data_IF_158676311988
#
_entry.id   IF_158676311988
#
_cell.length_a   1.000
_cell.length_b   1.000
_cell.length_c   1.000
_cell.angle_alpha   90.00
_cell.angle_beta   90.00
_cell.angle_gamma   90.00
#
_symmetry.space_group_name_H-M   'P 1'
#
loop_
_entity.id
_entity.type
_entity.pdbx_description
1 polymer ?
#
# COMPACT_ATOMS: atom_id res chain seq x y z
N UNK A 1 28.26 11.90 11.44
CA UNK A 1 27.39 13.04 11.51
C UNK A 1 26.38 13.35 12.28
N UNK A 2 25.73 14.42 12.77
CA UNK A 2 24.89 15.38 13.65
C UNK A 2 23.67 15.41 12.41
N UNK A 3 22.51 15.07 12.21
CA UNK A 3 21.16 15.27 11.77
C UNK A 3 20.26 15.50 12.39
N UNK A 4 20.21 17.00 11.99
CA UNK A 4 18.84 17.65 12.77
C UNK A 4 17.77 18.21 11.75
N UNK A 5 16.49 17.84 11.90
CA UNK A 5 14.65 18.57 11.23
C UNK A 5 14.27 18.17 12.39
N UNK A 6 13.42 19.75 12.01
CA UNK A 6 11.84 19.79 12.46
C UNK A 6 10.75 19.64 11.78
N UNK A 7 9.92 18.81 11.45
CA UNK A 7 8.95 18.59 10.50
C UNK A 7 7.37 19.27 11.60
N UNK A 8 6.18 19.84 10.73
CA UNK A 8 4.93 19.74 11.20
C UNK A 8 3.94 19.41 11.17
N UNK A 9 3.00 19.19 11.76
CA UNK A 9 1.60 18.39 11.51
C UNK A 9 0.50 19.07 12.45
N UNK A 10 -0.96 19.35 11.30
CA UNK A 10 -1.65 20.07 11.63
C UNK A 10 -2.69 19.08 12.39
N UNK A 11 -2.05 18.48 13.84
CA UNK A 11 -3.03 17.28 14.87
C UNK A 11 -2.66 17.80 15.80
N UNK A 12 -3.43 17.54 16.61
CA UNK A 12 -3.19 17.46 18.38
C UNK A 12 -2.11 16.55 18.39
N UNK A 13 -1.13 17.22 19.42
CA UNK A 13 -0.29 16.77 20.13
C UNK A 13 -0.48 15.06 20.48
N UNK A 14 -1.96 14.77 21.47
CA UNK A 14 -2.25 13.78 21.53
C UNK A 14 -2.06 12.49 20.87
N UNK A 15 -3.03 13.56 19.67
CA UNK A 15 -3.23 12.31 18.52
C UNK A 15 -2.29 11.49 17.74
N UNK A 16 -1.02 12.22 17.92
CA UNK A 16 0.35 12.25 17.19
C UNK A 16 1.24 11.50 17.97
N UNK A 17 0.46 11.41 19.46
CA UNK A 17 1.73 10.55 20.22
C UNK A 17 1.01 8.86 19.96
N UNK A 18 -0.83 9.69 20.47
CA UNK A 18 -1.26 8.20 20.78
C UNK A 18 -1.50 6.98 19.10
N UNK A 19 -1.13 8.24 17.77
CA UNK A 19 -0.56 7.26 16.46
C UNK A 19 0.70 6.56 16.54
N UNK A 20 1.54 7.47 17.15
CA UNK A 20 2.94 6.26 17.36
C UNK A 20 2.79 5.44 18.29
N UNK A 21 2.29 5.30 19.05
CA UNK A 21 2.03 4.14 20.35
C UNK A 21 1.03 2.96 19.65
N UNK A 22 0.37 3.07 18.14
CA UNK A 22 -0.91 1.92 18.19
C UNK A 22 0.34 1.19 17.11
N UNK A 23 0.02 -0.31 16.92
CA UNK A 23 0.41 -0.63 15.67
C UNK A 23 0.13 -0.42 14.70
N UNK A 24 1.21 -0.68 13.55
CA UNK A 24 1.32 -0.62 12.50
C UNK A 24 2.01 0.81 11.88
N UNK A 25 1.81 1.52 12.88
CA UNK A 25 2.64 2.83 12.86
C UNK A 25 4.45 2.41 12.22
N UNK A 26 4.99 2.39 12.59
CA UNK A 26 6.28 1.75 12.04
C UNK A 26 5.93 1.42 10.71
N UNK A 27 5.21 0.60 10.20
CA UNK A 27 5.15 0.20 9.20
C UNK A 27 4.89 1.65 7.74
N UNK A 28 3.56 1.87 8.33
CA UNK A 28 3.52 3.02 7.68
C UNK A 28 4.30 3.93 7.90
N UNK A 29 5.37 4.37 8.42
CA UNK A 29 6.43 5.47 8.60
C UNK A 29 8.10 4.61 8.06
N UNK A 30 7.93 3.43 7.89
CA UNK A 30 8.64 2.41 7.03
C UNK A 30 8.57 2.61 5.75
N UNK A 31 9.44 3.36 4.57
CA UNK A 31 9.44 3.43 3.17
C UNK A 31 9.19 2.11 2.74
N UNK A 32 8.37 1.63 1.85
CA UNK A 32 8.32 0.01 1.59
C UNK A 32 9.79 -0.63 0.58
N UNK A 33 10.04 0.00 -0.49
CA UNK A 33 11.19 -0.45 -1.21
C UNK A 33 12.31 0.08 0.09
N UNK A 34 12.28 0.46 0.87
CA UNK A 34 13.68 0.52 1.89
C UNK A 34 13.99 -0.27 3.12
N UNK A 35 12.59 -0.45 3.17
CA UNK A 35 13.07 -1.57 4.52
C UNK A 35 11.85 -2.50 5.21
N UNK A 36 11.58 -3.29 5.75
CA UNK A 36 10.96 -4.32 6.20
C UNK A 36 10.52 -4.33 7.86
N UNK A 37 9.70 -4.41 8.19
CA UNK A 37 10.23 -4.75 9.79
C UNK A 37 9.86 -5.89 10.02
N UNK A 38 10.48 -6.58 11.09
CA UNK A 38 10.20 -8.40 11.32
C UNK A 38 9.05 -8.26 12.06
N UNK A 39 8.79 -7.36 13.09
CA UNK A 39 7.51 -7.64 13.86
C UNK A 39 6.21 -6.54 13.50
N UNK A 40 5.01 -6.44 12.34
CA UNK A 40 4.25 -5.54 12.01
C UNK A 40 3.24 -5.51 13.12
N UNK A 41 2.95 -6.66 13.93
CA UNK A 41 1.99 -6.20 15.06
C UNK A 41 2.30 -5.81 16.52
N UNK A 42 3.08 -5.49 16.99
CA UNK A 42 3.83 -4.79 17.63
C UNK A 42 3.54 -3.14 17.81
N UNK A 43 2.63 -2.77 18.67
CA UNK A 43 3.07 -1.56 18.63
C UNK A 43 4.10 -0.80 19.30
N UNK A 44 4.32 0.61 19.96
CA UNK A 44 4.48 1.51 20.89
C UNK A 44 5.77 1.77 20.79
N UNK A 45 6.59 2.73 21.59
CA UNK A 45 7.67 3.21 22.09
C UNK A 45 8.38 2.81 23.38
N UNK A 46 7.51 1.62 23.97
CA UNK A 46 8.16 1.50 25.32
C UNK A 46 9.72 1.24 25.47
N UNK A 47 10.12 1.73 26.35
CA UNK A 47 11.39 1.79 26.37
C UNK A 47 12.10 0.22 26.95
N UNK A 48 12.57 -0.56 26.23
CA UNK A 48 13.52 -1.88 26.19
C UNK A 48 12.57 -2.75 24.76
N UNK A 49 11.90 -2.05 24.33
CA UNK A 49 11.40 -2.81 22.85
C UNK A 49 12.38 -3.14 21.70
N UNK A 50 12.59 -3.94 21.11
CA UNK A 50 13.64 -4.26 20.18
C UNK A 50 13.08 -4.17 19.18
N UNK A 51 13.09 -3.79 18.10
CA UNK A 51 12.53 -3.84 16.52
C UNK A 51 13.72 -4.41 15.83
N UNK A 52 13.02 -5.20 14.88
CA UNK A 52 14.07 -5.33 13.92
C UNK A 52 13.60 -5.36 12.87
N UNK A 53 14.41 -5.00 11.91
CA UNK A 53 13.92 -4.34 10.29
C UNK A 53 14.42 -4.98 9.39
N UNK A 54 14.45 -5.41 8.26
CA UNK A 54 15.09 -5.65 6.93
C UNK A 54 15.51 -4.58 5.52
N UNK A 55 16.87 -4.21 5.78
CA UNK A 55 17.14 -3.49 4.70
C UNK A 55 17.43 -3.69 3.54
N UNK A 56 16.72 -3.06 2.33
CA UNK A 56 16.45 -3.45 1.39
C UNK A 56 14.88 -3.49 0.57
N UNK A 57 14.88 -3.67 -0.75
CA UNK A 57 13.71 -4.28 -1.68
C UNK A 57 13.33 -5.73 -0.65
N UNK A 58 11.33 -5.64 -0.63
CA UNK A 58 11.61 -6.90 -0.33
C UNK A 58 11.52 -7.77 -1.33
N UNK A 59 11.55 -7.38 -2.54
CA UNK A 59 11.90 -9.02 -3.53
C UNK A 59 13.03 -9.40 -3.14
N UNK A 60 14.09 -8.78 -3.08
CA UNK A 60 14.97 -9.47 -2.80
C UNK A 60 15.20 -10.66 -1.79
N UNK A 61 16.28 -11.42 -1.89
CA UNK A 61 16.14 -12.66 -0.96
C UNK A 61 17.02 -12.09 0.93
N UNK A 62 16.38 -12.43 1.48
CA UNK A 62 16.51 -12.27 2.84
C UNK A 62 18.03 -12.27 3.01
N UNK A 63 19.30 -13.33 2.38
CA UNK A 63 20.60 -13.26 2.72
C UNK A 63 21.24 -11.84 1.76
N UNK A 64 20.13 -11.58 1.10
CA UNK A 64 21.07 -9.89 0.60
C UNK A 64 20.79 -8.78 1.35
N UNK A 65 19.70 -8.94 2.84
CA UNK A 65 18.87 -8.02 3.22
C UNK A 65 19.25 -7.94 4.24
N UNK A 66 20.66 -6.78 4.44
CA UNK A 66 20.75 -6.21 5.88
C UNK A 66 19.91 -6.52 7.24
N UNK A 67 19.51 -7.26 8.15
CA UNK A 67 19.30 -7.26 9.15
C UNK A 67 19.04 -6.16 10.04
N UNK A 68 18.93 -4.72 10.38
CA UNK A 68 19.20 -3.95 11.37
C UNK A 68 18.52 -3.89 12.85
N UNK A 69 18.69 -3.90 13.68
CA UNK A 69 18.00 -4.27 15.21
C UNK A 69 18.18 -2.87 15.94
N UNK A 70 17.26 -2.29 16.42
CA UNK A 70 16.91 -0.95 16.95
C UNK A 70 16.30 -1.11 18.69
N UNK A 71 17.09 -0.59 19.43
CA UNK A 71 16.24 -0.58 20.87
C UNK A 71 15.67 0.61 21.52
N UNK A 72 14.41 0.57 21.59
CA UNK A 72 13.91 1.73 22.33
C UNK A 72 14.98 1.79 23.14
N UNK A 73 15.66 3.19 23.88
CA UNK A 73 16.56 2.69 25.16
C UNK A 73 15.56 3.77 26.13
N UNK A 74 14.90 5.05 25.87
CA UNK A 74 14.29 6.22 26.44
C UNK A 74 12.89 5.91 26.32
N UNK A 75 11.88 6.42 26.56
CA UNK A 75 10.63 7.18 26.37
C UNK A 75 9.89 7.15 27.85
N UNK A 76 9.21 8.15 27.60
CA UNK A 76 7.88 9.28 28.87
C UNK A 76 6.88 8.47 28.27
N UNK A 77 6.37 8.33 27.58
CA UNK A 77 4.87 7.65 26.64
C UNK A 77 4.58 9.24 26.55
N UNK A 78 5.03 10.28 26.65
CA UNK A 78 4.30 11.80 26.27
C UNK A 78 5.17 12.54 24.81
N UNK A 79 5.95 11.12 23.83
CA UNK A 79 6.15 11.99 22.77
C UNK A 79 7.93 12.24 22.81
N UNK A 80 8.18 11.71 23.76
CA UNK A 80 9.68 11.56 23.77
C UNK A 80 9.72 10.16 23.74
N UNK A 81 10.91 10.21 22.62
CA UNK A 81 11.33 8.41 22.64
C UNK A 81 12.79 8.04 22.09
N UNK A 82 13.82 7.71 22.51
CA UNK A 82 15.34 7.32 21.61
C UNK A 82 15.51 5.93 20.71
N UNK A 83 16.10 6.15 19.56
CA UNK A 83 15.81 4.62 19.10
C UNK A 83 17.50 4.97 19.17
N UNK A 84 18.41 3.25 19.58
CA UNK A 84 20.01 2.94 19.49
C UNK A 84 20.07 1.57 18.40
N UNK A 85 20.96 2.05 17.69
CA UNK A 85 21.28 0.30 17.24
C UNK A 85 22.00 -0.67 18.04
N UNK A 86 21.35 -1.66 18.06
CA UNK A 86 21.86 -2.97 19.10
C UNK A 86 22.51 -3.84 18.15
N UNK A 87 22.15 -3.94 16.77
CA UNK A 87 23.09 -4.71 15.53
C UNK A 87 22.92 -4.09 14.34
N UNK A 88 23.70 -3.62 13.22
CA UNK A 88 23.34 -3.67 12.35
C UNK A 88 24.48 -2.77 12.07
N UNK A 89 23.90 -1.78 10.34
CA UNK A 89 25.22 -1.41 9.38
C UNK A 89 25.84 -0.78 9.64
N UNK A 90 25.73 0.11 10.11
CA UNK A 90 26.50 1.45 10.91
C UNK A 90 27.07 1.39 12.31
N UNK A 91 28.04 2.05 12.57
CA UNK A 91 28.93 1.79 13.59
C UNK A 91 28.62 2.26 14.27
N UNK A 92 27.42 2.79 14.72
CA UNK A 92 26.77 3.27 15.56
C UNK A 92 25.65 4.35 15.09
N UNK A 93 24.51 4.50 16.21
CA UNK A 93 22.93 4.57 15.53
C UNK A 93 22.28 5.47 16.44
N UNK A 94 21.78 6.24 16.81
CA UNK A 94 21.41 7.41 17.57
C UNK A 94 20.14 7.96 17.10
N UNK A 95 18.69 8.01 17.23
CA UNK A 95 17.42 9.00 16.81
C UNK A 95 16.91 8.88 17.67
N UNK A 96 16.95 10.13 18.17
CA UNK A 96 16.11 11.00 19.53
C UNK A 96 14.96 11.68 18.53
N UNK A 97 13.69 11.13 19.36
CA UNK A 97 12.46 11.94 18.86
C UNK A 97 11.64 12.94 19.80
N UNK A 98 11.40 13.67 19.87
CA UNK A 98 11.04 14.46 20.41
C UNK A 98 9.60 15.09 19.81
N UNK A 99 8.14 14.47 20.05
CA UNK A 99 6.89 15.36 19.73
C UNK A 99 6.44 16.02 20.76
N UNK A 100 5.93 17.35 20.34
CA UNK A 100 5.51 18.61 21.53
C UNK A 100 5.04 19.68 20.45
N UNK A 101 3.78 20.01 21.63
CA UNK A 101 2.90 20.67 20.62
C UNK A 101 3.97 22.32 20.07
N UNK A 102 3.65 22.63 18.70
CA UNK A 102 4.44 24.13 18.22
C UNK A 102 4.69 25.06 18.70
N UNK A 103 3.36 25.24 19.63
CA UNK A 103 3.33 26.54 20.15
C UNK A 103 2.30 26.03 21.52
N UNK A 104 2.99 26.25 22.85
CA UNK A 104 2.14 25.68 23.82
C UNK A 104 0.58 25.92 23.98
N UNK A 105 0.35 27.29 23.32
CA UNK A 105 -1.40 27.79 23.03
C UNK A 105 -2.57 27.38 22.20
N UNK A 106 -1.14 26.99 21.10
CA UNK A 106 -2.14 25.98 20.05
C UNK A 106 -2.25 24.61 19.93
N UNK A 107 -3.13 24.00 20.27
CA UNK A 107 -3.34 22.92 20.66
C UNK A 107 -3.54 21.98 19.31
N UNK A 108 -3.54 22.60 18.45
CA UNK A 108 -3.99 21.97 16.46
C UNK A 108 -2.62 21.38 16.31
N UNK A 109 -1.12 22.12 16.51
CA UNK A 109 -0.23 22.15 15.92
C UNK A 109 1.04 21.02 16.98
N UNK A 110 1.58 20.34 16.27
CA UNK A 110 2.72 19.42 16.87
C UNK A 110 3.63 19.65 15.94
N UNK A 111 5.00 19.55 16.52
CA UNK A 111 6.34 19.72 15.68
C UNK A 111 6.87 18.31 16.44
N UNK A 112 7.81 17.85 15.34
CA UNK A 112 8.61 16.56 15.09
C UNK A 112 9.81 16.75 15.25
N UNK A 113 10.43 17.24 15.95
CA UNK A 113 11.97 17.03 16.45
C UNK A 113 12.79 15.96 16.46
N UNK A 114 13.56 15.64 15.04
CA UNK A 114 14.75 14.74 15.27
C UNK A 114 15.85 15.05 14.89
N UNK A 115 16.38 14.36 15.82
CA UNK A 115 17.91 14.20 16.09
C UNK A 115 18.29 13.09 15.59
N UNK A 116 19.30 12.64 14.20
CA UNK A 116 20.31 11.64 14.09
C UNK A 116 21.63 11.50 14.98
N UNK A 117 22.23 10.73 15.40
CA UNK A 117 23.86 10.98 15.54
C UNK A 117 24.24 9.47 15.17
N UNK A 118 24.93 9.02 13.69
CA UNK A 118 25.25 8.03 13.21
C UNK A 118 26.39 8.34 12.67
N UNK A 119 27.43 7.23 13.08
CA UNK A 119 28.96 7.09 12.51
C UNK A 119 28.63 6.04 11.10
N UNK A 120 28.89 5.94 10.26
CA UNK A 120 29.24 5.36 9.18
C UNK A 120 30.51 4.35 9.27
N UNK A 121 30.29 3.24 8.63
CA UNK A 121 31.76 2.08 8.40
C UNK A 121 32.65 3.06 7.69
N UNK A 122 34.19 2.99 8.62
CA UNK A 122 35.17 3.58 7.95
C UNK A 122 35.24 3.74 6.51
N UNK A 123 35.27 2.91 5.42
CA UNK A 123 35.46 2.49 4.33
C UNK A 123 34.06 3.45 3.34
N UNK A 124 33.30 3.60 4.24
CA UNK A 124 31.90 4.42 3.64
C UNK A 124 31.95 5.31 4.26
N UNK A 125 32.80 6.40 4.80
CA UNK A 125 33.00 7.67 5.24
C UNK A 125 32.64 8.98 4.51
N UNK A 126 33.45 8.70 3.01
CA UNK A 126 32.96 9.25 1.91
C UNK A 126 31.80 9.53 1.22
N UNK A 127 30.74 8.57 1.99
CA UNK A 127 29.70 8.81 1.59
C UNK A 127 28.81 9.23 2.37
N UNK A 128 29.19 9.75 3.36
CA UNK A 128 28.49 10.98 4.35
C UNK A 128 27.66 11.67 3.88
N UNK A 129 28.09 12.76 2.93
CA UNK A 129 26.79 13.51 2.36
C UNK A 129 26.04 12.55 1.48
N UNK A 130 25.62 11.57 0.81
CA UNK A 130 24.84 10.95 -0.01
C UNK A 130 23.96 10.14 1.05
N UNK A 131 24.64 9.71 2.54
CA UNK A 131 23.70 9.26 3.46
C UNK A 131 23.08 10.10 4.65
N UNK A 132 23.78 11.22 4.54
CA UNK A 132 22.57 12.35 5.03
C UNK A 132 21.64 13.19 4.17
N UNK A 133 21.68 12.74 2.84
CA UNK A 133 20.59 13.61 1.84
C UNK A 133 19.54 12.32 1.73
N UNK A 134 19.73 10.74 1.82
CA UNK A 134 18.98 10.21 2.25
C UNK A 134 18.38 9.57 3.37
N UNK A 135 18.75 10.28 4.66
CA UNK A 135 18.33 9.88 6.23
C UNK A 135 17.39 11.10 5.72
N UNK A 136 17.71 12.62 5.75
CA UNK A 136 16.60 13.32 5.54
C UNK A 136 15.43 13.45 4.56
N UNK A 137 15.67 12.46 3.69
CA UNK A 137 15.01 11.81 2.44
C UNK A 137 13.65 11.31 3.23
N UNK A 138 13.95 10.60 4.17
CA UNK A 138 13.42 9.07 4.67
C UNK A 138 12.19 10.47 6.05
N UNK A 139 13.18 11.35 6.49
CA UNK A 139 12.57 11.71 7.51
C UNK A 139 11.49 12.50 7.17
N UNK A 140 11.77 13.28 5.47
CA UNK A 140 10.36 14.23 5.02
C UNK A 140 9.75 13.23 4.74
N UNK A 141 9.77 12.06 4.42
CA UNK A 141 8.54 10.96 3.68
C UNK A 141 7.79 10.62 4.83
N UNK A 142 8.30 10.39 5.79
CA UNK A 142 7.91 10.03 7.60
C UNK A 142 7.08 11.15 8.01
N UNK A 143 7.42 12.42 7.84
CA UNK A 143 6.61 13.73 8.05
C UNK A 143 5.44 13.84 7.08
N UNK A 144 5.60 13.11 5.79
CA UNK A 144 4.29 13.34 4.93
C UNK A 144 3.32 12.61 4.91
N UNK A 145 4.11 11.05 5.25
CA UNK A 145 3.51 9.52 5.90
C UNK A 145 2.16 9.80 7.37
N UNK A 146 2.97 10.21 7.83
CA UNK A 146 2.04 10.36 9.68
C UNK A 146 1.43 11.89 9.36
N UNK A 147 1.22 12.78 8.41
CA UNK A 147 0.21 13.65 8.16
C UNK A 147 -1.17 13.50 7.36
N UNK A 148 -0.46 12.62 6.35
CA UNK A 148 -1.92 12.34 5.52
C UNK A 148 -2.36 11.27 6.22
N UNK A 149 -1.89 9.95 7.04
CA UNK A 149 -2.15 9.28 7.65
C UNK A 149 -3.42 9.71 8.60
N UNK A 150 -3.01 10.22 9.70
CA UNK A 150 -3.55 11.65 10.75
C UNK A 150 -5.13 11.98 9.90
N UNK A 151 -4.47 12.55 8.61
CA UNK A 151 -5.79 13.63 8.12
C UNK A 151 -7.02 12.39 7.48
N UNK A 152 -6.63 11.70 6.97
CA UNK A 152 -7.38 10.47 6.66
C UNK A 152 -7.94 9.48 7.91
N UNK A 153 -7.80 9.50 9.24
CA UNK A 153 -8.22 9.28 10.23
C UNK A 153 -9.31 10.13 11.07
N UNK A 154 -8.50 11.21 10.81
CA UNK A 154 -9.81 12.31 11.35
C UNK A 154 -10.86 12.19 10.77
N UNK A 155 -11.04 12.42 9.49
CA UNK A 155 -12.53 12.21 9.08
C UNK A 155 -13.35 10.92 9.48
N UNK A 156 -12.50 9.72 10.26
CA UNK A 156 -13.61 8.92 10.64
C UNK A 156 -13.28 9.05 11.89
N UNK A 157 -12.86 10.25 12.82
CA UNK A 157 -13.00 10.36 14.01
C UNK A 157 -14.26 9.84 14.73
N UNK A 158 -15.68 10.26 14.04
CA UNK A 158 -16.77 10.01 14.58
C UNK A 158 -17.02 8.21 14.31
N UNK A 159 -16.63 7.49 13.73
CA UNK A 159 -16.78 6.10 13.15
C UNK A 159 -16.27 5.40 14.27
N UNK A 160 -16.57 4.25 15.09
CA UNK A 160 -16.90 3.38 16.24
C UNK A 160 -15.37 2.49 15.33
N UNK A 161 -14.26 2.31 16.58
CA UNK A 161 -13.57 1.19 16.48
C UNK A 161 -13.99 0.08 15.78
N UNK A 162 -13.40 -0.79 14.59
CA UNK A 162 -13.87 -1.77 13.91
C UNK A 162 -12.76 -3.05 13.75
N UNK A 163 -13.32 -3.93 13.91
CA UNK A 163 -12.72 -5.40 13.60
C UNK A 163 -12.52 -5.92 11.91
N UNK A 164 -11.80 -5.66 11.65
CA UNK A 164 -11.55 -6.17 10.03
C UNK A 164 -10.61 -7.51 10.16
N UNK A 165 -11.21 -8.34 9.21
CA UNK A 165 -10.74 -9.54 8.60
C UNK A 165 -10.43 -9.15 7.36
N UNK A 166 -8.85 -9.94 7.11
CA UNK A 166 -8.05 -9.22 5.48
C UNK A 166 -7.54 -10.29 5.11
N UNK A 167 -7.75 -10.55 3.80
CA UNK A 167 -6.92 -11.81 3.38
C UNK A 167 -6.04 -10.81 2.69
N UNK A 168 -5.14 -11.60 2.18
CA UNK A 168 -4.07 -11.27 1.33
C UNK A 168 -3.19 -10.02 2.44
N UNK A 169 -3.06 -10.49 3.79
CA UNK A 169 -3.12 -8.76 4.49
C UNK A 169 -0.96 -9.16 4.30
N UNK A 170 -0.33 -10.06 3.81
CA UNK A 170 0.76 -9.63 3.88
C UNK A 170 1.61 -9.77 2.14
N UNK A 171 0.35 -9.27 1.59
CA UNK A 171 0.83 -8.62 0.56
C UNK A 171 1.00 -7.21 -0.13
N UNK A 172 1.81 -6.34 -0.48
CA UNK A 172 1.74 -5.34 -0.98
C UNK A 172 0.81 -3.88 -0.36
N UNK A 173 -0.06 -4.40 -1.08
CA UNK A 173 -1.67 -3.74 -0.77
C UNK A 173 -1.78 -3.65 0.95
N UNK A 174 -1.97 -5.05 1.26
CA UNK A 174 -2.66 -5.63 2.58
C UNK A 174 -1.62 -5.22 3.98
N UNK A 175 -0.46 -5.18 3.50
CA UNK A 175 0.78 -5.00 4.46
C UNK A 175 -0.01 -3.56 4.75
N UNK A 176 0.09 -2.78 3.93
CA UNK A 176 0.07 -1.28 4.04
C UNK A 176 -1.29 -1.12 4.46
N UNK A 177 -2.47 -1.80 4.20
CA UNK A 177 -3.68 -1.49 4.70
C UNK A 177 -3.93 -1.81 6.43
N UNK A 178 -3.72 -3.01 6.21
CA UNK A 178 -3.42 -3.22 7.93
C UNK A 178 -2.98 -2.58 8.98
N UNK A 179 -1.45 -1.81 8.06
CA UNK A 179 -0.92 -1.00 9.04
C UNK A 179 -1.49 0.61 9.45
N UNK A 180 -2.35 0.51 8.38
CA UNK A 180 -3.00 2.06 8.18
C UNK A 180 -4.23 1.97 9.14
N UNK A 181 -5.30 0.73 8.83
CA UNK A 181 -6.64 0.25 10.20
C UNK A 181 -5.95 0.41 11.76
N UNK A 182 -4.50 -0.37 11.61
CA UNK A 182 -3.96 -0.69 13.28
C UNK A 182 -3.93 0.43 14.08
N UNK A 183 -2.96 1.66 12.89
CA UNK A 183 -2.58 3.09 13.39
C UNK A 183 -3.68 3.50 13.52
N UNK A 184 -4.56 3.58 12.84
CA UNK A 184 -5.94 4.06 13.17
C UNK A 184 -6.74 3.66 14.54
N UNK A 185 -6.53 2.65 15.18
CA UNK A 185 -6.68 2.18 16.22
C UNK A 185 -8.38 1.32 16.01
N UNK A 186 -8.30 0.67 14.77
CA UNK A 186 -9.00 -0.39 14.75
C UNK A 186 -8.37 -1.91 15.02
N UNK A 187 -8.70 -3.26 15.33
CA UNK A 187 -8.65 -4.28 15.13
C UNK A 187 -8.47 -4.93 13.98
N UNK A 188 -7.00 -5.70 13.21
CA UNK A 188 -7.14 -6.06 12.20
C UNK A 188 -7.09 -7.86 12.64
N UNK A 189 -7.51 -8.56 11.74
CA UNK A 189 -7.48 -10.18 12.32
C UNK A 189 -7.26 -10.41 10.31
N UNK A 190 -5.78 -11.39 10.56
CA UNK A 190 -4.59 -11.11 9.16
C UNK A 190 -5.69 -12.65 9.09
N UNK A 191 -6.17 -12.84 7.68
CA UNK A 191 -6.59 -14.02 7.56
C UNK A 191 -5.27 -15.16 6.48
N UNK A 192 -5.14 -16.03 6.81
CA UNK A 192 -3.89 -17.02 6.48
C UNK A 192 -3.83 -18.01 5.97
N UNK A 193 -3.28 -19.06 4.97
CA UNK A 193 -3.56 -19.64 4.00
C UNK A 193 -2.47 -20.94 4.86
N UNK A 194 -2.18 -21.12 5.82
CA UNK A 194 -0.96 -21.73 6.19
C UNK A 194 -1.99 -22.75 7.62
N UNK A 195 -1.38 -23.95 7.98
CA UNK A 195 -1.99 -24.80 8.93
C UNK A 195 -1.63 -24.40 10.13
N UNK A 196 -0.85 -23.63 10.69
CA UNK A 196 -0.60 -22.93 11.75
C UNK A 196 -1.14 -21.35 12.06
N UNK A 197 -1.84 -20.67 12.67
CA UNK A 197 -2.42 -19.66 12.94
C UNK A 197 -1.59 -18.84 14.11
N UNK A 198 -1.08 -17.71 14.07
CA UNK A 198 -0.42 -16.85 15.34
C UNK A 198 -1.86 -16.09 16.04
N UNK A 199 -1.43 -16.13 17.08
CA UNK A 199 -2.73 -14.91 18.15
C UNK A 199 -3.62 -14.29 17.15
N UNK A 200 -4.61 -14.19 17.16
CA UNK A 200 -5.25 -13.21 16.55
C UNK A 200 -5.43 -13.29 15.08
N UNK A 201 -4.96 -14.40 14.23
CA UNK A 201 -5.36 -14.64 13.03
C UNK A 201 -6.61 -15.56 12.66
N UNK A 202 -6.66 -15.59 11.00
CA UNK A 202 -7.75 -16.46 10.98
C UNK A 202 -7.52 -17.56 10.15
N UNK A 203 -7.37 -18.87 10.45
CA UNK A 203 -7.10 -19.72 9.08
C UNK A 203 -8.42 -19.76 7.87
N UNK A 204 -7.47 -19.97 6.93
CA UNK A 204 -8.77 -19.86 5.46
C UNK A 204 -7.67 -20.57 4.40
N UNK A 205 -8.60 -21.75 3.43
CA UNK A 205 -7.94 -21.74 2.59
C UNK A 205 -8.86 -22.14 1.48
N UNK A 206 -9.08 -21.11 0.50
CA UNK A 206 -9.74 -20.90 -0.60
C UNK A 206 -9.49 -22.75 -1.42
N UNK A 207 -8.67 -23.45 -1.79
CA UNK A 207 -8.73 -24.08 -2.44
C UNK A 207 -9.30 -25.63 -2.01
N UNK A 208 -9.10 -26.00 -0.57
CA UNK A 208 -9.94 -27.24 0.22
C UNK A 208 -10.82 -26.19 0.90
N UNK A 209 -11.46 -25.14 0.52
CA UNK A 209 -12.81 -24.77 0.53
C UNK A 209 -12.98 -24.36 2.41
N UNK A 210 -11.73 -24.32 3.47
CA UNK A 210 -11.63 -24.17 4.72
C UNK A 210 -12.04 -22.42 5.09
N UNK A 211 -12.97 -22.27 5.70
CA UNK A 211 -13.38 -21.14 6.76
C UNK A 211 -14.07 -21.67 7.50
N UNK A 212 -13.74 -21.05 8.71
CA UNK A 212 -14.66 -21.76 10.02
C UNK A 212 -15.87 -20.24 9.93
N UNK A 213 -16.81 -20.19 10.13
CA UNK A 213 -18.08 -18.91 10.30
C UNK A 213 -17.31 -18.67 11.83
N UNK A 214 -17.20 -19.39 12.73
CA UNK A 214 -17.03 -18.88 14.01
C UNK A 214 -15.55 -18.58 14.12
N UNK A 215 -14.69 -18.40 13.52
CA UNK A 215 -13.55 -17.41 13.48
C UNK A 215 -13.92 -15.84 12.51
N UNK A 216 -15.23 -15.68 12.02
CA UNK A 216 -15.88 -14.47 11.55
C UNK A 216 -16.68 -13.69 12.44
N UNK A 217 -17.11 -14.29 13.87
CA UNK A 217 -17.69 -13.54 15.07
C UNK A 217 -16.78 -12.44 15.71
N UNK A 218 -18.15 -11.49 15.71
CA UNK A 218 -16.93 -9.88 16.29
C UNK A 218 -16.31 -9.48 14.80
N UNK A 219 -16.20 -10.00 14.15
CA UNK A 219 -15.74 -9.32 12.68
C UNK A 219 -16.81 -8.32 12.30
N UNK A 220 -16.72 -7.07 11.89
CA UNK A 220 -17.54 -6.20 11.55
C UNK A 220 -17.35 -6.13 9.64
N UNK A 221 -16.08 -6.24 9.15
CA UNK A 221 -15.87 -6.00 7.69
C UNK A 221 -14.76 -7.61 7.43
N UNK A 222 -14.87 -7.56 6.24
CA UNK A 222 -13.81 -8.47 5.46
C UNK A 222 -13.41 -7.76 4.16
N UNK A 223 -11.94 -7.54 4.24
CA UNK A 223 -11.63 -6.94 2.77
C UNK A 223 -10.56 -7.98 2.07
N UNK A 224 -11.14 -8.04 0.96
CA UNK A 224 -10.42 -9.76 0.18
C UNK A 224 -9.46 -8.86 -0.38
N UNK A 225 -8.48 -9.30 -0.31
CA UNK A 225 -7.26 -8.80 -1.18
C UNK A 225 -6.18 -10.08 -1.63
N UNK A 226 -6.56 -11.21 -1.51
CA UNK A 226 -6.07 -12.46 -2.06
C UNK A 226 -5.99 -12.68 -3.27
N UNK A 227 -5.01 -13.11 -4.01
CA UNK A 227 -4.94 -13.16 -5.82
C UNK A 227 -3.53 -13.20 -5.72
N UNK A 228 -3.13 -14.54 -6.87
CA UNK A 228 -2.10 -14.68 -6.74
C UNK A 228 -1.98 -13.78 -8.38
N UNK A 229 -0.73 -13.32 -8.05
CA UNK A 229 0.09 -12.34 -8.90
C UNK A 229 -0.05 -12.55 -10.41
N UNK A 230 -0.49 -11.47 -11.46
CA UNK A 230 -0.73 -11.57 -12.63
C UNK A 230 0.34 -11.19 -13.55
N UNK A 231 1.97 -10.75 -12.91
CA UNK A 231 2.98 -10.24 -13.38
C UNK A 231 4.02 -11.46 -13.66
N UNK A 232 3.76 -12.59 -14.93
CA UNK A 232 3.85 -13.80 -14.88
C UNK A 232 3.76 -14.18 -16.65
N UNK A 233 4.21 -14.67 -16.68
CA UNK A 233 3.98 -15.45 -18.38
C UNK A 233 2.60 -16.13 -18.52
N UNK A 234 1.75 -16.03 -19.36
CA UNK A 234 0.47 -15.98 -19.23
C UNK A 234 0.24 -17.49 -19.92
N UNK A 235 0.46 -18.62 -19.52
CA UNK A 235 0.66 -20.20 -20.11
C UNK A 235 -1.09 -20.45 -19.84
N UNK A 236 -1.39 -21.47 -20.17
CA UNK A 236 -2.62 -22.32 -19.86
C UNK A 236 -2.64 -22.55 -18.29
N UNK A 237 -1.89 -23.02 -17.60
CA UNK A 237 -1.79 -23.57 -16.52
C UNK A 237 -1.45 -22.16 -15.47
N UNK A 238 -1.12 -21.41 -15.93
CA UNK A 238 -1.14 -19.69 -15.21
C UNK A 238 -2.06 -19.03 -15.11
N UNK A 239 -3.45 -19.08 -16.32
CA UNK A 239 -4.45 -18.65 -16.65
C UNK A 239 -5.22 -19.03 -15.53
N UNK A 240 -5.49 -20.42 -16.09
CA UNK A 240 -6.49 -21.01 -14.89
C UNK A 240 -6.01 -20.80 -13.33
N UNK A 241 -4.61 -20.68 -12.81
CA UNK A 241 -4.66 -20.82 -11.86
C UNK A 241 -4.50 -18.89 -11.26
N UNK A 242 -4.44 -17.87 -11.91
CA UNK A 242 -5.14 -16.45 -12.13
C UNK A 242 -6.41 -16.73 -12.03
N UNK A 243 -7.34 -17.21 -12.87
CA UNK A 243 -8.31 -17.14 -12.62
C UNK A 243 -9.16 -17.85 -11.04
N UNK A 244 -8.31 -19.29 -10.17
CA UNK A 244 -9.37 -20.13 -9.39
C UNK A 244 -8.72 -19.35 -8.52
N UNK A 245 -7.73 -18.65 -8.01
CA UNK A 245 -7.47 -17.76 -6.97
C UNK A 245 -8.27 -16.62 -6.79
N UNK A 246 -9.19 -16.59 -7.27
CA UNK A 246 -9.93 -15.26 -7.17
C UNK A 246 -10.72 -15.70 -6.98
N UNK A 247 -11.65 -16.37 -7.74
CA UNK A 247 -13.29 -17.08 -7.87
C UNK A 247 -13.20 -18.02 -6.53
N UNK A 248 -12.23 -18.60 -6.63
CA UNK A 248 -12.64 -19.57 -5.52
C UNK A 248 -12.32 -18.85 -4.06
N UNK A 249 -11.35 -18.01 -3.86
CA UNK A 249 -11.21 -17.52 -2.49
C UNK A 249 -12.71 -16.42 -2.39
N UNK A 250 -12.98 -15.38 -3.17
CA UNK A 250 -14.59 -14.68 -3.58
C UNK A 250 -15.34 -15.67 -2.91
N UNK A 251 -15.62 -16.74 -3.40
CA UNK A 251 -16.24 -17.46 -3.68
C UNK A 251 -17.08 -18.08 -2.47
N UNK A 252 -15.88 -18.81 -1.54
CA UNK A 252 -15.93 -19.64 -0.32
C UNK A 252 -16.23 -18.27 0.79
N UNK A 253 -15.88 -16.77 1.09
CA UNK A 253 -16.21 -15.56 1.30
C UNK A 253 -17.76 -15.26 1.57
N UNK A 254 -17.70 -15.28 0.22
CA UNK A 254 -18.94 -14.63 0.02
C UNK A 254 -20.46 -15.75 0.27
N UNK A 255 -20.37 -16.73 0.39
CA UNK A 255 -21.06 -18.16 0.42
C UNK A 255 -20.96 -18.34 2.14
N UNK A 256 -19.68 -18.04 2.55
CA UNK A 256 -19.79 -17.98 4.48
C UNK A 256 -20.69 -16.98 4.99
N UNK A 257 -20.08 -15.70 4.66
CA UNK A 257 -21.10 -14.42 5.19
C UNK A 257 -22.35 -14.51 4.69
N UNK A 258 -22.58 -15.15 3.60
CA UNK A 258 -24.18 -15.22 3.22
C UNK A 258 -24.77 -16.35 4.07
N UNK A 259 -23.82 -17.08 5.21
CA UNK A 259 -25.00 -18.29 6.30
C UNK A 259 -24.88 -17.49 7.58
N UNK A 260 -24.34 -16.80 7.57
CA UNK A 260 -23.88 -16.21 8.79
C UNK A 260 -25.32 -14.87 9.51
N UNK A 261 -25.80 -15.33 10.72
CA UNK A 261 -27.01 -14.28 10.82
C UNK A 261 -26.70 -12.86 11.67
N UNK A 262 -24.92 -13.47 12.49
CA UNK A 262 -24.32 -12.71 13.42
C UNK A 262 -22.62 -12.67 12.91
N UNK A 263 -22.77 -12.23 11.05
CA UNK A 263 -21.42 -12.04 10.74
C UNK A 263 -21.24 -10.44 10.47
N UNK A 264 -19.77 -10.46 9.49
CA UNK A 264 -20.14 -9.52 9.16
C UNK A 264 -20.29 -8.72 8.12
N UNK A 265 -20.54 -7.29 8.26
CA UNK A 265 -21.88 -6.67 7.63
C UNK A 265 -21.35 -5.92 6.47
N UNK A 266 -20.23 -6.20 6.17
CA UNK A 266 -19.28 -6.03 4.64
C UNK A 266 -18.54 -6.61 4.30
N UNK A 267 -17.86 -6.87 2.41
CA UNK A 267 -17.17 -7.56 2.06
C UNK A 267 -16.61 -6.29 1.34
N UNK A 268 -15.36 -5.67 1.59
CA UNK A 268 -15.10 -4.79 0.35
C UNK A 268 -13.82 -5.79 -0.24
N UNK A 269 -13.80 -6.30 -1.59
CA UNK A 269 -13.49 -6.97 -2.54
C UNK A 269 -12.53 -6.08 -3.69
N UNK A 270 -11.07 -6.36 -3.44
CA UNK A 270 -10.20 -6.09 -4.75
C UNK A 270 -10.87 -6.34 -5.95
N UNK A 271 -10.86 -5.79 -6.99
CA UNK A 271 -11.22 -5.59 -8.18
C UNK A 271 -9.91 -5.24 -9.04
N UNK A 272 -9.78 -4.65 -10.56
CA UNK A 272 -9.26 -4.13 -11.48
C UNK A 272 -9.74 -3.58 -12.20
N UNK A 273 -9.17 -2.07 -12.72
CA UNK A 273 -9.48 -1.68 -14.04
C UNK A 273 -9.75 -2.49 -15.23
N UNK A 274 -9.02 -3.90 -14.81
CA UNK A 274 -8.88 -5.08 -16.12
C UNK A 274 -10.41 -5.21 -16.36
N UNK A 275 -11.37 -4.88 -16.06
CA UNK A 275 -13.03 -4.82 -15.82
C UNK A 275 -12.67 -4.45 -16.91
N UNK A 276 -13.09 -3.37 -17.72
CA UNK A 276 -13.01 -2.40 -18.60
C UNK A 276 -12.44 -3.26 -20.14
N UNK A 277 -11.71 -4.07 -19.80
CA UNK A 277 -10.67 -3.94 -20.81
C UNK A 277 -9.33 -3.38 -21.54
N UNK A 278 -8.23 -3.89 -21.69
CA UNK A 278 -6.95 -3.56 -21.76
C UNK A 278 -6.98 -2.08 -22.95
N UNK A 279 -8.04 -2.07 -23.79
CA UNK A 279 -7.95 -1.52 -25.07
C UNK A 279 -8.64 -0.55 -25.40
N UNK A 280 -9.17 0.75 -24.79
CA UNK A 280 -10.18 1.70 -24.92
C UNK A 280 -9.78 2.96 -24.84
N UNK A 281 -8.98 3.52 -25.88
CA UNK A 281 -8.24 4.66 -26.09
C UNK A 281 -9.19 5.38 -26.75
N UNK A 282 -9.24 7.24 -25.67
CA UNK A 282 -9.79 7.94 -25.79
C UNK A 282 -11.45 8.28 -25.15
N UNK A 283 -11.62 6.95 -24.50
CA UNK A 283 -12.86 6.87 -23.85
C UNK A 283 -12.29 7.28 -22.59
N UNK A 284 -13.64 7.78 -21.73
CA UNK A 284 -13.59 7.91 -20.25
C UNK A 284 -14.47 7.16 -19.31
N UNK A 285 -13.87 6.17 -18.70
CA UNK A 285 -14.47 4.94 -17.94
C UNK A 285 -14.94 5.33 -17.05
N UNK A 286 -16.34 5.04 -16.51
CA UNK A 286 -16.51 4.88 -15.35
C UNK A 286 -17.36 3.79 -14.57
N UNK A 287 -17.81 3.96 -13.68
CA UNK A 287 -18.29 2.45 -12.80
C UNK A 287 -19.73 1.61 -13.52
N UNK A 288 -20.10 2.92 -14.34
CA UNK A 288 -21.31 2.50 -14.96
C UNK A 288 -21.27 2.02 -16.49
N UNK A 289 -19.46 1.48 -16.91
CA UNK A 289 -20.11 1.07 -18.21
C UNK A 289 -19.26 -0.24 -17.69
N UNK A 290 -19.95 -0.50 -18.80
CA UNK A 290 -20.06 -2.50 -19.76
C UNK A 290 -18.57 -3.16 -19.36
N UNK A 291 -18.50 -3.87 -19.14
CA UNK A 291 -17.25 -4.66 -19.14
C UNK A 291 -16.39 -5.05 -20.25
N UNK A 292 -15.10 -4.64 -20.65
CA UNK A 292 -14.99 -5.00 -21.94
C UNK A 292 -14.35 -6.72 -22.22
N UNK A 293 -13.24 -6.57 -23.00
CA UNK A 293 -13.24 -7.77 -23.59
C UNK A 293 -11.82 -8.36 -23.11
N UNK A 294 -11.00 -9.15 -23.39
CA UNK A 294 -9.94 -10.36 -23.34
C UNK A 294 -10.00 -10.77 -21.44
N UNK A 295 -8.72 -11.28 -21.34
CA UNK A 295 -8.65 -12.61 -20.58
C UNK A 295 -8.84 -11.75 -18.83
N UNK A 296 -8.19 -11.19 -18.91
CA UNK A 296 -8.54 -9.99 -17.33
C UNK A 296 -10.18 -9.76 -17.23
N UNK A 297 -10.56 -9.32 -18.64
CA UNK A 297 -11.99 -8.39 -18.08
C UNK A 297 -12.92 -9.61 -17.78
N UNK A 298 -12.99 -11.01 -18.77
CA UNK A 298 -13.31 -11.98 -17.91
C UNK A 298 -13.04 -12.39 -16.50
N UNK A 299 -12.13 -12.43 -16.37
CA UNK A 299 -11.42 -12.90 -14.77
C UNK A 299 -12.26 -11.71 -14.09
N UNK A 300 -12.00 -10.69 -14.31
CA UNK A 300 -13.22 -9.81 -13.12
C UNK A 300 -14.26 -9.12 -12.94
N UNK A 301 -14.94 -9.83 -14.51
CA UNK A 301 -16.24 -9.81 -14.31
C UNK A 301 -16.86 -11.03 -13.24
N UNK A 302 -16.36 -12.30 -13.76
CA UNK A 302 -16.53 -13.66 -12.94
C UNK A 302 -15.71 -13.42 -11.42
N UNK A 303 -15.11 -12.34 -10.92
CA UNK A 303 -14.47 -12.39 -9.75
C UNK A 303 -15.28 -11.28 -9.22
N UNK A 304 -15.80 -10.28 -9.80
CA UNK A 304 -17.35 -9.44 -9.31
C UNK A 304 -18.08 -10.30 -9.31
N UNK A 305 -18.65 -11.00 -9.56
CA UNK A 305 -19.63 -12.12 -9.75
C UNK A 305 -19.81 -13.16 -8.61
N UNK A 306 -18.97 -13.16 -7.97
CA UNK A 306 -18.37 -14.40 -7.16
C UNK A 306 -18.83 -13.96 -5.61
N UNK A 307 -19.11 -12.77 -5.26
CA UNK A 307 -19.26 -12.11 -4.21
C UNK A 307 -20.58 -11.81 -4.36
N UNK A 308 -21.37 -12.15 -5.14
CA UNK A 308 -22.90 -11.79 -4.99
C UNK A 308 -23.38 -12.58 -4.59
N UNK A 309 -23.00 -13.95 -3.78
CA UNK A 309 -23.83 -14.65 -2.60
C UNK A 309 -24.24 -13.92 -1.35
N UNK A 310 -22.72 -13.10 -1.01
CA UNK A 310 -23.13 -12.53 0.17
C UNK A 310 -23.90 -11.24 -0.18
N UNK A 311 -24.08 -10.09 -1.07
CA UNK A 311 -24.90 -8.74 -1.69
C UNK A 311 -26.52 -9.57 -1.47
N UNK A 312 -26.92 -10.73 -2.10
CA UNK A 312 -28.20 -11.54 -2.04
C UNK A 312 -28.36 -11.43 -0.41
N UNK A 313 -27.65 -11.87 0.34
CA UNK A 313 -28.06 -12.52 1.71
C UNK A 313 -27.86 -10.68 2.27
N UNK A 314 -27.66 -9.41 1.78
CA UNK A 314 -27.68 -8.12 2.52
C UNK A 314 -26.61 -7.80 3.03
N UNK A 315 -25.50 -8.59 2.77
CA UNK A 315 -24.07 -7.43 3.29
C UNK A 315 -23.76 -7.16 2.39
N UNK A 316 -23.30 -5.97 2.56
CA UNK A 316 -22.69 -4.49 1.75
C UNK A 316 -21.57 -4.93 0.83
N UNK A 317 -21.44 -4.90 -0.37
CA UNK A 317 -20.46 -5.27 -1.13
C UNK A 317 -19.94 -4.10 -1.81
N UNK A 318 -18.73 -3.82 -1.54
CA UNK A 318 -17.43 -2.76 -2.65
C UNK A 318 -16.77 -3.61 -3.07
N UNK A 319 -16.36 -3.31 -4.37
CA UNK A 319 -15.73 -3.99 -5.77
C UNK A 319 -14.71 -2.82 -6.14
N UNK A 320 -13.95 -3.02 -5.47
CA UNK A 320 -12.23 -1.94 -5.60
C UNK A 320 -11.74 -1.98 -6.66
N UNK A 321 -12.02 -1.37 -8.31
CA UNK A 321 -11.12 -1.77 -9.16
C UNK A 321 -9.93 -0.60 -9.23
N UNK A 322 -9.02 -1.35 -9.50
CA UNK A 322 -7.70 -0.76 -8.40
C UNK A 322 -7.28 -0.47 -10.07
N UNK A 323 -6.20 1.00 -10.03
CA UNK A 323 -5.86 1.24 -11.38
C UNK A 323 -4.41 0.74 -10.98
N UNK A 324 -3.17 1.12 -11.93
CA UNK A 324 -1.77 0.75 -11.77
C UNK A 324 -1.21 1.53 -10.14
N UNK A 325 -0.53 0.91 -9.73
CA UNK A 325 -0.27 0.80 -8.50
C UNK A 325 1.44 1.10 -8.29
N UNK A 326 1.50 2.40 -8.03
CA UNK A 326 2.88 2.89 -8.07
C UNK A 326 3.34 2.90 -6.95
N UNK A 327 4.41 2.12 -6.87
CA UNK A 327 5.33 1.57 -5.59
C UNK A 327 6.29 1.39 -6.10
N UNK A 328 7.46 1.63 -4.97
CA UNK A 328 8.92 1.13 -5.13
C UNK A 328 9.68 -0.36 -4.68
N UNK A 329 8.32 -0.83 -3.46
CA UNK A 329 8.49 -2.23 -2.87
C UNK A 329 8.03 -3.70 -4.28
N UNK A 330 7.10 -3.06 -5.07
CA UNK A 330 6.87 -4.24 -6.20
C UNK A 330 5.77 -3.39 -7.09
N UNK A 331 4.72 -4.11 -7.54
CA UNK A 331 3.48 -3.75 -8.72
C UNK A 331 4.76 -2.90 -9.93
N UNK A 332 3.90 -2.27 -11.00
CA UNK A 332 4.51 -2.02 -12.22
C UNK A 332 5.44 -0.67 -12.14
N UNK A 333 5.73 -0.37 -11.33
CA UNK A 333 6.90 1.17 -11.36
C UNK A 333 8.36 0.26 -10.93
N UNK A 334 8.88 -0.79 -9.91
CA UNK A 334 9.86 -1.11 -9.84
C UNK A 334 10.45 -1.78 -10.49
N UNK A 335 9.82 -2.73 -11.54
CA UNK A 335 10.69 -3.18 -12.37
C UNK A 335 11.25 -2.11 -13.23
N UNK A 336 11.14 -0.75 -13.69
CA UNK A 336 11.14 -0.06 -14.78
C UNK A 336 12.49 1.22 -13.83
N UNK A 337 12.75 0.96 -12.75
CA UNK A 337 13.30 2.06 -12.06
C UNK A 337 14.92 1.82 -12.49
N UNK A 338 15.40 0.43 -12.59
CA UNK A 338 16.93 0.17 -12.99
C UNK A 338 17.25 1.01 -14.38
N UNK A 339 16.23 0.65 -15.23
CA UNK A 339 16.69 1.25 -16.37
C UNK A 339 16.61 3.00 -16.22
N UNK A 340 15.55 3.19 -15.52
CA UNK A 340 15.52 5.13 -15.22
C UNK A 340 17.03 5.50 -14.39
N UNK A 341 17.22 4.49 -13.86
CA UNK A 341 18.37 5.08 -13.07
C UNK A 341 19.69 5.12 -13.50
N UNK A 342 19.67 4.28 -14.76
CA UNK A 342 20.79 3.77 -15.80
C UNK A 342 20.95 4.99 -17.33
N UNK A 343 19.78 5.56 -16.91
CA UNK A 343 19.40 6.79 -17.69
C UNK A 343 19.04 5.92 -19.36
N UNK A 344 18.92 4.52 -19.31
CA UNK A 344 17.75 4.04 -20.59
C UNK A 344 16.10 3.85 -20.47
N UNK A 345 15.84 5.00 -19.59
CA UNK A 345 14.53 4.30 -19.46
C UNK A 345 13.31 5.18 -20.13
N UNK A 346 12.80 5.06 -20.42
CA UNK A 346 11.43 5.64 -21.21
C UNK A 346 10.33 5.36 -20.98
N UNK A 347 9.33 5.34 -22.05
CA UNK A 347 7.95 5.10 -22.25
C UNK A 347 7.79 3.57 -22.89
N UNK A 348 6.84 2.91 -21.81
CA UNK A 348 6.20 1.33 -22.18
C UNK A 348 5.42 1.40 -22.81
N UNK A 349 4.67 2.38 -23.91
CA UNK A 349 3.22 2.32 -24.54
C UNK A 349 3.37 3.45 -25.49
N UNK A 350 2.50 3.20 -26.06
CA UNK A 350 1.82 4.97 -26.89
C UNK A 350 2.15 5.82 -26.38
N UNK A 351 2.52 6.87 -26.75
CA UNK A 351 2.99 8.24 -26.47
C UNK A 351 1.91 8.64 -25.33
N UNK A 352 0.59 9.09 -26.25
CA UNK A 352 -0.84 9.12 -26.04
C UNK A 352 -1.57 7.87 -25.19
N UNK A 353 -1.03 6.79 -24.92
CA UNK A 353 -2.02 5.50 -24.09
C UNK A 353 -1.43 6.52 -22.70
N UNK A 354 -3.12 5.91 -22.11
CA UNK A 354 -3.44 6.38 -21.04
C UNK A 354 -3.20 5.50 -19.95
N UNK A 355 -2.73 5.98 -18.61
CA UNK A 355 -2.65 5.22 -17.87
C UNK A 355 -3.24 5.56 -16.04
N UNK A 356 -4.46 4.53 -15.93
CA UNK A 356 -5.07 5.47 -15.11
C UNK A 356 -4.21 4.76 -13.38
N UNK A 357 -3.52 5.35 -12.79
CA UNK A 357 -2.31 5.22 -11.70
C UNK A 357 -3.09 5.59 -10.50
N UNK A 358 -2.69 4.70 -9.14
CA UNK A 358 -2.82 4.93 -7.68
C UNK A 358 -1.68 5.19 -7.26
N UNK A 359 -1.38 5.75 -5.85
CA UNK A 359 0.08 5.80 -4.83
C UNK A 359 -0.13 4.11 -4.65
N UNK A 360 0.75 3.32 -3.57
CA UNK A 360 0.49 2.82 -2.84
C UNK A 360 -0.31 2.73 -1.87
N UNK A 361 -0.31 4.12 -0.95
CA UNK A 361 -0.59 4.14 0.04
C UNK A 361 -2.47 5.13 -0.59
N UNK A 362 -2.27 5.71 -0.94
CA UNK A 362 -3.46 5.82 -1.57
C UNK A 362 -5.06 5.01 -1.68
N UNK A 363 -4.63 3.75 -2.53
CA UNK A 363 -5.07 2.64 -2.76
C UNK A 363 -5.64 1.69 -1.21
N UNK A 364 -4.72 1.85 -0.54
CA UNK A 364 -4.68 1.13 1.07
C UNK A 364 -5.89 2.21 1.80
N UNK A 365 -5.33 3.55 1.85
CA UNK A 365 -6.80 4.39 2.10
C UNK A 365 -8.08 4.52 1.21
N UNK A 366 -8.34 3.58 -0.52
CA UNK A 366 -9.41 3.28 -0.87
C UNK A 366 -10.17 2.42 0.46
N UNK A 367 -9.10 1.41 0.23
CA UNK A 367 -9.86 0.19 0.61
C UNK A 367 -10.41 0.09 2.49
N UNK A 368 -9.87 0.95 2.99
CA UNK A 368 -10.05 1.73 4.52
C UNK A 368 -11.72 2.48 4.34
N UNK A 369 -11.57 3.60 3.16
CA UNK A 369 -12.60 3.98 2.81
C UNK A 369 -13.65 3.40 2.62
N UNK A 370 -13.65 2.21 1.58
CA UNK A 370 -14.90 1.32 1.63
C UNK A 370 -15.15 0.60 2.76
N UNK A 371 -14.36 0.36 3.50
CA UNK A 371 -14.46 -0.15 4.95
C UNK A 371 -14.74 0.30 5.82
N UNK A 372 -14.88 1.71 5.74
CA UNK A 372 -14.69 2.63 7.24
C UNK A 372 -16.42 3.25 6.57
N UNK A 373 -16.84 3.85 5.57
CA UNK A 373 -17.78 4.33 5.36
C UNK A 373 -19.12 3.65 4.80
N UNK A 374 -19.91 3.48 5.45
CA UNK A 374 -21.36 2.77 5.11
C UNK A 374 -22.49 2.89 3.98
N UNK A 375 -21.91 3.88 3.55
CA UNK A 375 -22.87 4.16 1.97
C UNK A 375 -22.14 3.48 0.95
N UNK A 376 -20.97 3.45 1.23
CA UNK A 376 -20.14 2.78 -0.27
C UNK A 376 -19.95 0.97 -0.64
N UNK A 377 -20.98 1.04 -1.73
CA UNK A 377 -21.36 -0.01 -2.16
C UNK A 377 -20.94 -0.70 -3.80
N UNK A 378 -21.19 -1.14 -4.11
CA UNK A 378 -20.82 -1.54 -5.45
C UNK A 378 -19.56 -1.27 -6.44
N UNK A 379 -19.29 -1.44 -7.66
CA UNK A 379 -18.10 -1.07 -8.11
C UNK A 379 -17.77 0.75 -7.68
N UNK A 380 -16.41 0.46 -6.96
CA UNK A 380 -15.52 1.75 -6.96
C UNK A 380 -14.66 1.51 -7.52
N UNK A 381 -14.14 2.72 -8.76
CA UNK A 381 -12.76 2.93 -9.36
C UNK A 381 -11.74 3.40 -8.61
N UNK A 382 -10.89 2.53 -7.91
CA UNK A 382 -9.43 2.91 -7.21
C UNK A 382 -8.58 3.53 -7.75
N UNK A 383 -8.75 4.97 -8.84
CA UNK A 383 -7.39 5.55 -9.12
C UNK A 383 -7.05 6.60 -8.53
N UNK A 384 -6.45 7.18 -9.01
CA UNK A 384 -5.85 8.85 -9.24
C UNK A 384 -6.65 9.61 -10.01
N UNK A 385 -7.05 10.74 -9.21
CA UNK A 385 -7.91 11.96 -9.98
C UNK A 385 -7.38 12.23 -11.66
N UNK A 386 -5.62 12.44 -11.76
CA UNK A 386 -5.22 12.83 -12.81
C UNK A 386 -4.57 11.49 -13.40
N UNK A 387 -5.22 10.96 -14.40
CA UNK A 387 -4.14 9.82 -14.97
C UNK A 387 -3.19 10.56 -15.84
N UNK A 388 -2.40 9.78 -16.12
CA UNK A 388 -1.12 10.47 -17.19
C UNK A 388 -0.77 9.23 -18.68
N UNK A 389 -0.86 10.14 -19.45
CA UNK A 389 -0.19 9.25 -20.50
C UNK A 389 1.07 8.79 -20.01
N UNK A 390 1.69 7.63 -21.07
CA UNK A 390 2.88 6.80 -21.18
C UNK A 390 3.79 8.11 -21.33
N UNK A 391 3.69 8.80 -22.21
CA UNK A 391 4.52 10.10 -22.41
C UNK A 391 4.60 10.94 -20.95
N UNK A 392 3.91 11.24 -20.54
CA UNK A 392 3.70 12.03 -18.92
C UNK A 392 4.69 11.50 -18.07
N UNK A 393 3.66 10.00 -18.08
CA UNK A 393 4.55 9.07 -16.96
C UNK A 393 6.04 9.04 -16.74
N UNK A 394 6.67 8.86 -18.53
CA UNK A 394 7.82 8.83 -18.49
C UNK A 394 8.41 9.89 -18.41
N UNK A 395 8.30 11.15 -18.35
CA UNK A 395 8.91 12.58 -18.66
C UNK A 395 9.34 12.63 -16.71
N UNK A 396 7.93 12.61 -16.13
CA UNK A 396 8.07 12.86 -14.86
C UNK A 396 8.64 11.88 -14.05
N UNK A 397 9.20 10.91 -14.45
CA UNK A 397 10.26 9.66 -13.91
C UNK A 397 11.21 10.10 -14.12
N UNK A 398 11.25 10.60 -15.18
CA UNK A 398 12.75 10.66 -15.66
C UNK A 398 13.54 11.80 -14.66
N UNK A 399 12.49 13.56 -14.35
CA UNK A 399 12.75 14.88 -14.12
C UNK A 399 12.86 14.34 -12.51
N UNK A 400 12.05 13.47 -11.69
CA UNK A 400 12.05 12.84 -10.26
C UNK A 400 12.85 12.11 -10.24
N UNK A 401 13.98 11.37 -10.74
CA UNK A 401 14.92 11.05 -10.98
C UNK A 401 16.15 11.45 -10.89
N UNK A 402 15.83 12.80 -11.75
CA UNK A 402 16.96 13.25 -12.58
C UNK A 402 18.00 12.46 -13.31
N UNK A 403 16.96 11.37 -14.01
CA UNK A 403 17.61 11.05 -15.59
C UNK A 403 17.30 11.49 -16.45
N UNK A 404 17.89 11.46 -18.41
CA UNK A 404 17.06 11.52 -19.39
C UNK A 404 16.08 10.11 -19.38
N UNK A 405 14.80 10.03 -19.95
CA UNK A 405 13.44 9.56 -20.11
C UNK A 405 13.35 9.53 -21.60
N UNK A 406 14.20 9.42 -22.56
CA UNK A 406 14.00 9.71 -23.99
C UNK A 406 14.00 8.33 -24.91
N UNK A 407 14.49 7.17 -24.29
CA UNK A 407 14.30 6.56 -24.98
C UNK A 407 13.33 5.13 -25.00
N UNK A 408 12.38 4.90 -26.10
CA UNK A 408 11.62 4.28 -26.08
C UNK A 408 12.16 2.60 -25.54
N UNK A 409 11.03 2.47 -24.45
CA UNK A 409 11.36 0.99 -24.04
C UNK A 409 11.27 -0.45 -25.19
N UNK A 410 12.34 -0.95 -25.49
CA UNK A 410 11.97 -2.19 -26.74
C UNK A 410 11.41 -2.85 -26.41
N UNK A 411 9.49 -2.83 -27.14
CA UNK A 411 8.66 -4.00 -27.09
C UNK A 411 9.03 -5.33 -26.78
N UNK A 412 10.32 -5.79 -27.37
CA UNK A 412 10.46 -7.17 -27.17
C UNK A 412 10.22 -7.69 -25.67
N UNK A 413 11.21 -6.99 -24.17
CA UNK A 413 11.15 -6.88 -23.18
C UNK A 413 10.18 -7.33 -22.61
N UNK A 414 8.48 -6.77 -22.22
CA UNK A 414 7.62 -7.08 -21.27
C UNK A 414 7.36 -8.54 -22.41
N UNK A 415 7.46 -8.41 -24.01
CA UNK A 415 6.80 -9.86 -24.33
C UNK A 415 7.46 -11.13 -24.07
N UNK A 416 9.06 -11.19 -23.61
CA UNK A 416 9.70 -11.94 -23.35
C UNK A 416 9.18 -12.59 -22.03
N UNK A 417 8.88 -11.49 -21.30
CA UNK A 417 8.51 -12.08 -19.77
C UNK A 417 7.08 -12.29 -18.93
N UNK A 418 6.05 -11.64 -20.06
CA UNK A 418 4.85 -11.41 -19.72
C UNK A 418 4.21 -13.00 -20.92
N UNK A 419 4.90 -12.74 -22.11
CA UNK A 419 4.28 -13.47 -23.39
C UNK A 419 3.50 -11.98 -24.12
N UNK A 420 2.81 -12.01 -25.57
CA UNK A 420 2.31 -11.68 -26.39
C UNK A 420 0.92 -11.08 -25.23
N UNK A 421 -0.08 -11.62 -25.03
CA UNK A 421 -1.06 -11.20 -24.48
C UNK A 421 -0.99 -10.54 -23.48
N UNK A 422 0.13 -11.17 -22.34
CA UNK A 422 0.15 -10.49 -21.07
C UNK A 422 0.94 -9.10 -21.02
N UNK A 423 1.73 -8.82 -21.85
CA UNK A 423 2.27 -7.38 -22.35
C UNK A 423 1.51 -6.79 -22.96
N UNK A 424 0.37 -7.25 -23.75
CA UNK A 424 -0.82 -6.69 -24.39
C UNK A 424 -1.56 -5.94 -23.50
N UNK A 425 -1.96 -6.58 -22.41
CA UNK A 425 -3.29 -6.43 -21.54
C UNK A 425 -2.81 -5.72 -20.07
N UNK A 426 -1.46 -5.87 -19.75
CA UNK A 426 -0.62 -5.43 -19.01
C UNK A 426 0.19 -4.06 -19.06
N UNK A 427 0.50 -4.16 -20.02
CA UNK A 427 2.12 -3.46 -19.79
C UNK A 427 1.77 -2.00 -21.41
N UNK A 428 0.69 -2.88 -22.19
CA UNK A 428 0.18 -1.57 -23.32
C UNK A 428 -1.53 -1.39 -23.38
N UNK A 429 -1.63 -1.41 -22.28
CA UNK A 429 -3.04 -0.80 -21.56
C UNK A 429 -3.14 0.58 -21.56
N UNK A 430 -4.31 1.03 -22.25
CA UNK A 430 -5.11 2.42 -22.70
C UNK A 430 -6.48 2.39 -22.25
N UNK A 431 -6.27 2.91 -21.03
CA UNK A 431 -7.53 3.10 -20.35
C UNK A 431 -7.54 4.78 -19.23
N UNK A 432 -8.65 5.10 -19.48
CA UNK A 432 -8.38 6.40 -19.00
C UNK A 432 -10.05 6.53 -18.01
N UNK A 433 -9.55 6.09 -16.95
CA UNK A 433 -10.50 5.72 -15.90
C UNK A 433 -10.81 6.74 -14.51
N UNK A 434 -12.11 7.26 -14.26
CA UNK A 434 -12.72 8.51 -13.80
C UNK A 434 -12.60 7.69 -12.38
N UNK A 435 -12.13 8.70 -11.28
CA UNK A 435 -12.94 8.60 -9.78
C UNK A 435 -13.77 8.56 -9.39
N UNK A 436 -14.73 9.80 -10.44
CA UNK A 436 -15.55 10.80 -9.94
C UNK A 436 -16.47 10.01 -8.94
N UNK A 437 -16.51 8.28 -8.68
CA UNK A 437 -17.63 8.11 -7.50
C UNK A 437 -16.91 8.15 -6.40
N UNK A 438 -15.53 8.08 -6.23
CA UNK A 438 -14.55 7.76 -5.36
C UNK A 438 -14.66 9.23 -4.34
N UNK A 439 -14.85 10.30 -5.49
CA UNK A 439 -14.37 11.69 -4.70
C UNK A 439 -16.20 11.64 -4.00
N UNK A 440 -17.04 11.38 -4.89
CA UNK A 440 -18.64 11.49 -4.71
C UNK A 440 -18.75 10.74 -3.66
N UNK A 441 -17.89 10.01 -2.89
CA UNK A 441 -17.93 9.40 -1.83
C UNK A 441 -17.67 9.65 -0.82
N UNK A 442 -16.78 10.76 -0.73
CA UNK A 442 -16.21 11.85 0.44
C UNK A 442 -14.64 11.71 -0.02
N UNK A 443 -14.43 10.24 -1.13
CA UNK A 443 -12.90 10.24 -0.67
C UNK A 443 -11.81 11.40 -1.13
N UNK A 444 -10.35 11.39 -0.75
CA UNK A 444 -9.52 12.71 -0.88
C UNK A 444 -8.64 11.95 -1.25
N UNK A 445 -7.74 11.82 -2.25
CA UNK A 445 -6.22 11.27 -2.37
C UNK A 445 -5.37 12.48 -1.41
N UNK A 446 -4.34 11.76 -1.12
CA UNK A 446 -3.05 12.68 -0.83
C UNK A 446 -1.90 12.78 -1.76
N UNK A 447 -2.26 11.93 -2.72
CA UNK A 447 -1.94 12.22 -4.10
C UNK A 447 -2.65 12.21 -5.73
N UNK A 448 -2.86 13.34 -5.83
CA UNK A 448 -3.78 13.48 -7.10
C UNK A 448 -2.68 13.96 -7.63
N UNK A 449 -1.71 14.04 -7.97
CA UNK A 449 -0.79 14.63 -9.08
C UNK A 449 0.70 13.77 -9.12
N UNK A 450 0.89 13.56 -10.51
CA UNK A 450 1.56 12.90 -10.88
C UNK A 450 3.01 12.57 -10.12
N UNK A 451 3.79 13.75 -10.91
CA UNK A 451 4.99 14.18 -10.22
C UNK A 451 5.06 14.20 -7.90
N UNK A 452 3.75 14.67 -7.80
CA UNK A 452 3.79 14.82 -6.30
C UNK A 452 4.00 12.95 -5.99
N UNK A 453 2.96 12.00 -6.21
CA UNK A 453 2.75 10.63 -6.24
C UNK A 453 4.04 10.49 -6.20
N UNK A 454 5.14 10.54 -7.59
CA UNK A 454 6.07 10.04 -7.88
C UNK A 454 7.50 10.19 -6.46
N UNK A 455 7.39 11.63 -6.40
CA UNK A 455 8.49 12.16 -5.23
C UNK A 455 8.04 11.12 -3.74
N UNK A 456 7.09 11.39 -3.54
CA UNK A 456 6.27 10.41 -2.43
C UNK A 456 7.11 9.00 -2.12
N UNK A 457 7.23 8.66 -3.72
CA UNK A 457 6.62 6.92 -3.60
C UNK A 457 8.68 6.71 -3.93
N UNK A 458 9.31 7.43 -4.15
CA UNK A 458 10.47 7.55 -4.51
C UNK A 458 11.55 8.65 -3.74
N UNK A 459 10.64 9.13 -2.75
CA UNK A 459 11.66 10.09 -1.52
C UNK A 459 12.69 11.17 -2.35
N UNK A 460 11.97 12.15 -3.20
CA UNK A 460 12.90 12.92 -4.04
C UNK A 460 12.50 14.39 -4.08
#
# INVERSE_FOLDING_TARGET
MRIETTHRVDHPHRDVVDWHERPGALIRLTPPGLATPDDPAEGGTRAGRIVGVRLGPPLLPDVLRPRWVVRHTDSDGQGRFTDRQAHGPWRTWQHEHEIRPEVAEDPSRTGLHEVIDVELPRRLSRLEPLAERQIRSVLSFRASQLREDLDFHARFAGTPRRTIAITGSSGLIGTQLAALLESGGHTVRRMIREDAVGPGEIAWDPRAGVLDPGDLEGVDVVINLAGRSIATRWTKAARRQIYESRIHGTALLARTLARMDNGPRALVQASAVGYYGGQRPGELLTESDPGGEGFLAEVVRDWEAAARPAAEAGVRVAAVRTGVVLSDAGGALLPQLPLFLAGVGGRLNHPEAVTSWITLDDIARVFAHAALSVDVEGPLNGVAPQPATAHELARTLGKVLRRPALVPVPGFGPRLVLGAEGARELVQADQNVSDARLQAGGFHAAHGELEQALRHVLRR
#
